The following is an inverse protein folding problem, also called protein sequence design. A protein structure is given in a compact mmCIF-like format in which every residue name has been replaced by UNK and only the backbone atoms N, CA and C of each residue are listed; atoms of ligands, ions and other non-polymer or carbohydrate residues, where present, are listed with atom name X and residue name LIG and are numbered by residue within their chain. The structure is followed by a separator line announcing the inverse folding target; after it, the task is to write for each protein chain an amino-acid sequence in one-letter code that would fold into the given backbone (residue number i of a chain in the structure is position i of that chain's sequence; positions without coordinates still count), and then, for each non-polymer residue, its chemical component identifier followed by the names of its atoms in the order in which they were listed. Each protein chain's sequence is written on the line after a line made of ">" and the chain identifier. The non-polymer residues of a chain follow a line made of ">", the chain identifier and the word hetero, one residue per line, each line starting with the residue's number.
data_IF_354277371819
#
_entry.id   IF_354277371819
#
_cell.length_a   1.000
_cell.length_b   1.000
_cell.length_c   1.000
_cell.angle_alpha   90.00
_cell.angle_beta   90.00
_cell.angle_gamma   90.00
#
_symmetry.space_group_name_H-M   'P 1'
#
loop_
_entity.id
_entity.type
_entity.pdbx_description
1 polymer ?
#
# COMPACT_ATOMS: atom_id res chain seq x y z
N UNK A 1 7.58 -14.72 0.80
CA UNK A 1 7.35 -14.12 2.22
C UNK A 1 6.07 -13.03 2.05
N UNK A 2 5.09 -12.99 2.58
CA UNK A 2 3.68 -11.78 2.17
C UNK A 2 3.87 -10.45 3.53
N UNK A 3 3.61 -9.33 2.84
CA UNK A 3 3.55 -8.46 3.88
C UNK A 3 1.69 -8.82 4.18
N UNK A 4 1.57 -8.26 5.56
CA UNK A 4 0.73 -8.50 6.86
C UNK A 4 0.07 -7.17 7.26
N UNK A 5 -1.09 -6.39 6.86
CA UNK A 5 -1.59 -5.45 7.65
C UNK A 5 -2.61 -6.09 8.84
N UNK A 6 -2.59 -5.64 9.86
CA UNK A 6 -3.45 -6.48 10.83
C UNK A 6 -4.56 -5.42 11.28
N UNK A 7 -5.71 -5.24 11.52
CA UNK A 7 -6.52 -4.51 12.34
C UNK A 7 -7.43 -5.58 13.16
N UNK A 8 -6.68 -4.89 14.60
CA UNK A 8 -8.32 -5.75 15.65
C UNK A 8 -9.25 -4.95 15.73
N UNK A 9 -10.22 -5.26 16.30
CA UNK A 9 -11.70 -4.67 16.42
C UNK A 9 -12.66 -5.64 17.92
N UNK A 10 -12.87 -4.54 18.39
CA UNK A 10 -13.98 -5.39 19.73
C UNK A 10 -15.58 -6.10 19.55
N UNK A 11 -16.01 -5.34 18.40
CA UNK A 11 -17.33 -5.50 18.14
C UNK A 11 -17.68 -6.00 16.54
N UNK A 12 -16.90 -4.85 16.08
CA UNK A 12 -17.09 -5.09 14.51
C UNK A 12 -16.06 -3.93 13.84
N UNK A 13 -15.39 -4.37 12.58
CA UNK A 13 -14.28 -3.73 11.56
C UNK A 13 -14.89 -2.55 11.63
N UNK A 14 -13.66 -1.07 11.82
CA UNK A 14 -13.59 -0.10 11.59
C UNK A 14 -14.31 0.41 9.90
N UNK A 15 -15.19 0.88 9.70
CA UNK A 15 -15.85 1.27 8.48
C UNK A 15 -15.03 1.52 7.64
N UNK A 16 -13.82 2.47 7.82
CA UNK A 16 -12.55 2.78 6.93
C UNK A 16 -11.69 1.71 6.50
N UNK A 17 -11.58 0.32 7.18
CA UNK A 17 -11.04 -0.90 6.89
C UNK A 17 -11.96 -1.82 5.34
N UNK A 18 -13.08 -1.46 5.44
CA UNK A 18 -14.44 -1.91 4.26
C UNK A 18 -14.24 -1.00 3.15
N UNK A 19 -13.71 0.21 3.39
CA UNK A 19 -13.64 0.87 2.28
C UNK A 19 -12.15 0.54 2.29
N UNK A 20 -11.31 0.81 2.74
CA UNK A 20 -10.00 0.45 1.80
C UNK A 20 -10.21 -1.15 1.25
N UNK A 21 -10.46 -2.24 1.83
CA UNK A 21 -10.31 -3.16 1.38
C UNK A 21 -11.68 -3.21 0.17
N UNK A 22 -12.34 -2.41 0.10
CA UNK A 22 -13.34 -2.74 -1.28
C UNK A 22 -12.84 -1.75 -2.61
N UNK A 23 -11.85 -0.58 -1.77
CA UNK A 23 -11.16 0.14 -3.07
C UNK A 23 -9.97 -0.92 -3.86
N UNK A 24 -9.67 -1.48 -2.65
CA UNK A 24 -7.79 -2.43 -3.15
C UNK A 24 -8.35 -3.72 -4.19
N UNK A 25 -9.70 -4.14 -3.64
CA UNK A 25 -10.17 -5.36 -4.65
C UNK A 25 -10.41 -4.76 -6.00
N UNK A 26 -11.06 -3.33 -6.31
CA UNK A 26 -11.13 -2.59 -7.26
C UNK A 26 -10.47 -2.38 -7.96
N UNK A 27 -9.50 -2.05 -7.56
CA UNK A 27 -7.80 -1.70 -7.86
C UNK A 27 -6.76 -2.98 -8.45
N UNK A 28 -7.89 -3.99 -8.25
CA UNK A 28 -6.97 -5.26 -8.80
C UNK A 28 -6.28 -5.26 -9.83
N UNK A 29 -4.73 -5.88 -10.44
CA UNK A 29 -4.26 -5.77 -11.23
C UNK A 29 -3.95 -3.93 -11.86
N UNK A 30 -4.05 -3.06 -11.33
CA UNK A 30 -3.51 -1.62 -11.34
C UNK A 30 -2.04 -1.57 -11.13
N UNK A 31 -1.28 -1.17 -12.02
CA UNK A 31 0.35 -1.20 -12.23
C UNK A 31 1.00 -0.18 -10.84
N UNK A 32 -0.03 0.81 -10.84
CA UNK A 32 0.57 1.69 -9.47
C UNK A 32 0.01 1.73 -8.40
N UNK A 33 -0.95 0.57 -7.73
CA UNK A 33 -1.14 0.52 -6.37
C UNK A 33 -1.49 -1.12 -6.01
N UNK A 34 -1.12 -1.12 -4.68
CA UNK A 34 -1.21 -2.69 -3.82
C UNK A 34 -2.16 -3.62 -4.29
N UNK A 35 -1.51 -4.66 -4.71
CA UNK A 35 -2.62 -5.92 -4.72
C UNK A 35 -2.90 -6.54 -3.61
N UNK A 36 -3.48 -6.46 -3.05
CA UNK A 36 -4.55 -7.21 -1.83
C UNK A 36 -4.79 -9.25 -2.84
N UNK A 37 -3.59 -9.84 -2.52
CA UNK A 37 -3.85 -10.83 -2.17
C UNK A 37 -4.41 -11.83 -1.45
N UNK A 38 -4.77 -11.06 -0.21
CA UNK A 38 -5.89 -12.44 0.52
C UNK A 38 -6.11 -11.74 2.01
N UNK A 39 -7.70 -11.62 2.17
CA UNK A 39 -8.37 -11.37 3.69
C UNK A 39 -8.78 -12.31 4.25
N UNK A 40 -7.82 -12.49 5.64
CA UNK A 40 -8.23 -13.53 6.58
C UNK A 40 -9.10 -12.64 7.80
N UNK A 41 -10.48 -13.01 7.52
CA UNK A 41 -11.17 -12.56 9.21
C UNK A 41 -11.67 -13.43 10.06
N UNK A 42 -11.43 -13.05 11.34
CA UNK A 42 -11.87 -13.53 12.63
C UNK A 42 -12.66 -12.93 13.40
N UNK A 43 -13.34 -13.39 14.22
CA UNK A 43 -13.91 -12.64 15.40
C UNK A 43 -13.17 -11.31 15.93
N UNK A 44 -12.46 -10.83 15.70
CA UNK A 44 -11.47 -9.72 16.41
C UNK A 44 -10.04 -9.11 15.77
N UNK A 45 -10.21 -9.47 14.77
CA UNK A 45 -8.77 -9.20 13.66
C UNK A 45 -9.70 -9.10 12.64
N UNK A 46 -9.25 -8.56 11.37
CA UNK A 46 -8.94 -8.37 9.85
C UNK A 46 -7.48 -8.41 9.47
N UNK A 47 -6.64 -9.11 8.76
CA UNK A 47 -5.46 -9.42 8.55
C UNK A 47 -5.82 -9.12 6.88
N UNK A 48 -5.14 -8.43 6.27
CA UNK A 48 -4.91 -8.06 4.45
C UNK A 48 -3.75 -8.47 4.42
N UNK A 49 -3.54 -9.62 3.12
CA UNK A 49 -2.59 -9.68 2.67
C UNK A 49 -1.71 -9.05 1.99
N UNK A 50 -0.81 -8.95 1.42
CA UNK A 50 -0.57 -8.18 0.31
C UNK A 50 1.16 -8.11 -0.24
N UNK A 51 1.66 -8.23 -1.33
CA UNK A 51 3.05 -8.62 -1.68
C UNK A 51 4.01 -8.12 -0.93
N UNK A 52 5.21 -7.78 -0.60
CA UNK A 52 6.34 -7.68 -0.53
C UNK A 52 6.60 -6.73 -1.29
N UNK A 53 6.72 -5.72 -1.45
CA UNK A 53 7.37 -4.56 -1.64
C UNK A 53 8.84 -3.96 -1.07
N UNK A 54 9.60 -3.53 -1.82
CA UNK A 54 11.16 -3.44 -0.93
C UNK A 54 11.34 -2.03 -1.12
N UNK A 55 11.15 -1.45 -0.12
CA UNK A 55 11.75 -0.46 0.60
C UNK A 55 10.09 0.36 0.84
N UNK A 56 10.18 1.56 1.14
CA UNK A 56 9.00 2.94 1.05
C UNK A 56 9.76 3.93 0.55
N UNK A 57 8.92 5.27 0.15
CA UNK A 57 8.96 6.58 -0.07
C UNK A 57 10.03 6.93 0.87
N UNK A 58 9.82 7.12 2.13
CA UNK A 58 10.84 7.74 3.34
C UNK A 58 12.42 7.07 2.68
N UNK A 59 12.41 5.89 2.71
CA UNK A 59 13.84 5.51 2.18
C UNK A 59 14.52 5.27 0.64
N UNK A 60 13.51 6.21 0.12
CA UNK A 60 14.44 6.95 -1.32
C UNK A 60 14.80 8.23 -0.68
N UNK A 61 14.17 9.11 0.22
CA UNK A 61 14.20 10.43 0.98
C UNK A 61 15.58 10.39 1.92
N UNK A 62 15.44 9.18 2.28
CA UNK A 62 16.29 9.20 3.59
C UNK A 62 18.17 8.89 2.75
N UNK A 63 18.13 8.15 1.89
CA UNK A 63 19.31 8.03 1.04
C UNK A 63 19.39 9.15 0.06
N UNK A 64 18.33 10.01 0.26
CA UNK A 64 18.86 11.67 -0.36
C UNK A 64 19.80 12.43 0.45
N UNK A 65 19.42 12.10 1.32
CA UNK A 65 20.87 13.15 2.48
C UNK A 65 20.81 14.50 2.35
N UNK A 66 19.05 14.75 2.29
CA UNK A 66 18.70 16.09 2.48
C UNK A 66 18.85 17.35 0.84
N UNK A 67 19.96 16.57 -0.51
CA UNK A 67 20.12 16.93 -1.39
C UNK A 67 19.35 16.89 -2.27
N UNK A 68 18.09 16.24 -1.96
CA UNK A 68 16.35 15.75 -3.09
C UNK A 68 16.81 14.83 -3.65
N UNK A 69 16.11 14.23 -4.37
CA UNK A 69 16.27 12.82 -5.23
C UNK A 69 16.49 13.66 -6.45
N UNK A 70 17.48 12.29 -6.81
CA UNK A 70 18.25 13.04 -8.27
C UNK A 70 17.21 12.70 -9.24
N UNK A 71 17.27 14.03 -10.46
CA UNK A 71 16.15 14.27 -11.20
C UNK A 71 15.77 12.91 -12.44
N UNK A 72 16.47 12.51 -12.39
CA UNK A 72 15.56 10.99 -13.18
C UNK A 72 14.66 10.41 -12.53
N UNK A 73 15.24 9.82 -10.99
CA UNK A 73 14.65 9.06 -9.72
C UNK A 73 12.97 10.14 -9.54
N UNK A 74 13.32 11.34 -9.38
CA UNK A 74 12.07 12.47 -9.19
C UNK A 74 11.34 12.20 -10.36
N UNK A 75 11.63 12.03 -11.80
CA UNK A 75 10.72 12.07 -12.79
C UNK A 75 9.95 11.06 -12.67
N UNK A 76 10.88 9.78 -12.96
CA UNK A 76 10.56 8.51 -12.61
C UNK A 76 9.58 8.24 -11.81
N UNK A 77 9.59 8.47 -9.99
CA UNK A 77 8.37 8.65 -9.43
C UNK A 77 7.34 9.12 -9.72
N UNK A 78 7.37 10.68 -10.12
CA UNK A 78 5.99 11.58 -10.92
C UNK A 78 5.61 10.83 -11.86
N UNK A 79 6.21 10.41 -12.89
CA UNK A 79 5.49 9.19 -13.37
C UNK A 79 4.24 7.87 -13.00
N UNK A 80 5.02 7.42 -11.89
CA UNK A 80 4.47 6.04 -11.45
C UNK A 80 3.47 6.59 -10.61
N UNK A 81 3.44 7.69 -9.69
CA UNK A 81 2.03 8.57 -8.95
C UNK A 81 1.37 8.58 -9.81
N UNK A 82 1.65 9.27 -11.54
CA UNK A 82 0.68 9.53 -12.14
C UNK A 82 -0.34 8.29 -12.67
N UNK A 83 0.65 7.69 -13.04
CA UNK A 83 -0.63 6.48 -13.57
C UNK A 83 -0.75 5.72 -12.06
N UNK A 84 -0.78 6.16 -10.99
CA UNK A 84 -1.26 5.28 -9.80
C UNK A 84 -2.67 6.37 -9.68
N UNK A 85 -2.95 7.46 -10.42
CA UNK A 85 -4.18 7.93 -10.07
C UNK A 85 -5.05 8.39 -11.06
N UNK A 86 -4.79 8.08 -12.11
CA UNK A 86 -5.25 8.11 -13.14
C UNK A 86 -6.17 6.88 -13.70
#
# INVERSE_FOLDING_TARGET
>A
MRARKRVSFLNSPPRSLLFEIKALTRLQGHKGITELIDICYTTHKVDLIMPIYWGCLQDLFDQAEGRGLVTSLAKNLTLQLLVAVS
#
